data_IF_091259413736
#
_entry.id   IF_091259413736
#
_cell.length_a   1.000
_cell.length_b   1.000
_cell.length_c   1.000
_cell.angle_alpha   90.00
_cell.angle_beta   90.00
_cell.angle_gamma   90.00
#
_symmetry.space_group_name_H-M   'P 1'
#
loop_
_entity.id
_entity.type
_entity.pdbx_description
1 polymer ?
#
# COMPACT_ATOMS: atom_id res chain seq x y z
N UNK A 1 -13.75 8.21 12.72
CA UNK A 1 -14.77 7.61 11.99
C UNK A 1 -14.31 7.46 10.44
N UNK A 2 -13.67 9.17 9.96
CA UNK A 2 -13.38 9.13 8.77
C UNK A 2 -11.90 7.53 8.65
N UNK A 3 -11.11 8.13 9.30
CA UNK A 3 -9.83 7.31 9.28
C UNK A 3 -10.37 5.73 9.43
N UNK A 4 -10.96 5.16 10.16
CA UNK A 4 -11.55 3.94 10.35
C UNK A 4 -11.84 3.19 9.07
N UNK A 5 -12.95 3.84 8.22
CA UNK A 5 -13.47 3.88 6.93
C UNK A 5 -12.54 3.56 5.97
N UNK A 6 -11.64 4.77 5.82
CA UNK A 6 -10.54 4.38 5.12
C UNK A 6 -9.62 3.18 5.40
N UNK A 7 -9.62 3.17 6.42
CA UNK A 7 -8.59 1.49 6.69
C UNK A 7 -9.48 0.44 6.30
N UNK A 8 -10.48 0.34 6.29
CA UNK A 8 -11.59 -0.73 6.25
C UNK A 8 -11.67 -1.05 4.51
N UNK A 9 -11.48 -0.12 3.69
CA UNK A 9 -11.29 0.55 2.39
C UNK A 9 -9.73 0.09 1.82
N UNK A 10 -8.88 0.15 2.83
CA UNK A 10 -7.60 0.40 2.24
C UNK A 10 -7.00 -1.29 2.66
N UNK A 11 -7.14 -2.09 3.33
CA UNK A 11 -7.47 -3.17 3.59
C UNK A 11 -7.75 -4.32 2.71
N UNK A 12 -9.28 -4.07 2.23
CA UNK A 12 -9.70 -4.53 0.98
C UNK A 12 -8.90 -4.31 0.10
N UNK A 13 -8.84 -3.37 -0.19
CA UNK A 13 -7.78 -2.59 -1.71
C UNK A 13 -6.79 -3.88 -1.42
N UNK A 14 -5.88 -3.62 -0.87
CA UNK A 14 -4.32 -4.45 -0.05
C UNK A 14 -5.27 -5.92 -0.43
N UNK A 15 -5.94 -6.69 0.11
CA UNK A 15 -5.85 -8.35 -0.28
C UNK A 15 -6.23 -8.48 -1.30
N UNK A 16 -7.29 -7.62 -2.87
CA UNK A 16 -7.72 -7.51 -3.60
C UNK A 16 -6.08 -7.94 -4.59
N UNK A 17 -5.39 -6.50 -4.40
CA UNK A 17 -4.22 -6.78 -5.08
C UNK A 17 -3.11 -7.40 -4.92
N UNK A 18 -3.33 -8.00 -3.46
CA UNK A 18 -2.69 -9.36 -3.58
C UNK A 18 -3.42 -10.57 -3.91
N UNK A 19 -4.48 -10.39 -4.12
CA UNK A 19 -5.15 -12.22 -4.52
C UNK A 19 -5.10 -12.04 -5.99
N UNK A 20 -5.42 -10.66 -6.63
CA UNK A 20 -5.80 -10.90 -8.42
C UNK A 20 -4.47 -9.65 -9.27
N UNK A 21 -4.07 -8.85 -8.58
CA UNK A 21 -3.44 -7.66 -9.01
C UNK A 21 -4.21 -6.57 -9.69
N UNK A 22 -3.96 -5.45 -9.80
CA UNK A 22 -4.09 -4.17 -10.20
C UNK A 22 -5.39 -3.99 -11.07
N UNK A 23 -4.89 -5.02 -12.61
CA UNK A 23 -6.07 -4.93 -13.47
C UNK A 23 -6.99 -5.67 -13.15
N UNK A 24 -6.92 -7.20 -12.44
CA UNK A 24 -8.00 -7.46 -12.10
C UNK A 24 -8.77 -7.45 -10.89
N UNK A 25 -8.90 -5.98 -9.97
CA UNK A 25 -9.56 -5.28 -9.05
C UNK A 25 -10.72 -4.48 -9.91
N UNK A 26 -12.02 -4.83 -9.14
CA UNK A 26 -12.45 -3.54 -9.71
C UNK A 26 -12.90 -2.58 -8.40
N UNK A 27 -13.69 -1.49 -9.18
CA UNK A 27 -13.99 -0.88 -8.05
C UNK A 27 -15.61 -1.39 -7.18
N UNK A 28 -15.91 -1.72 -7.99
CA UNK A 28 -17.62 -2.10 -7.47
C UNK A 28 -16.88 -3.52 -6.15
N UNK A 29 -15.82 -4.43 -6.54
CA UNK A 29 -15.70 -5.22 -5.71
C UNK A 29 -15.55 -4.89 -4.65
N UNK A 30 -14.10 -3.38 -4.57
CA UNK A 30 -14.09 -2.86 -3.47
C UNK A 30 -15.42 -2.44 -2.22
N UNK A 31 -16.08 -1.74 -3.05
CA UNK A 31 -17.01 -1.41 -2.35
C UNK A 31 -18.28 -2.27 -2.16
N UNK A 32 -18.47 -3.61 -2.91
CA UNK A 32 -18.94 -4.94 -1.89
C UNK A 32 -18.26 -5.60 -1.02
N UNK A 33 -16.78 -5.28 -0.89
CA UNK A 33 -16.00 -6.24 0.47
C UNK A 33 -16.47 -4.87 1.00
N UNK A 34 -16.00 -4.23 1.08
CA UNK A 34 -16.35 -2.94 2.70
C UNK A 34 -17.98 -2.70 2.95
N UNK A 35 -18.87 -3.35 1.81
CA UNK A 35 -20.35 -2.97 2.76
C UNK A 35 -20.41 -1.18 2.10
N UNK A 36 -20.32 -0.75 1.39
CA UNK A 36 -20.71 1.10 1.52
C UNK A 36 -20.59 0.72 -0.47
N UNK A 37 -21.88 2.13 -0.48
CA UNK A 37 -21.74 2.52 -1.45
C UNK A 37 -20.63 2.91 -2.32
N UNK A 38 -20.79 2.32 -3.79
CA UNK A 38 -20.00 3.12 -4.81
C UNK A 38 -19.52 4.49 -4.92
N UNK A 39 -20.73 5.55 -4.63
CA UNK A 39 -20.57 6.93 -4.33
C UNK A 39 -19.66 7.22 -3.20
N UNK A 40 -19.74 6.23 -2.07
CA UNK A 40 -19.22 6.80 -1.14
C UNK A 40 -17.80 6.73 -1.45
N UNK A 41 -17.52 4.99 -1.84
CA UNK A 41 -16.35 4.47 -1.88
C UNK A 41 -15.49 5.94 -2.77
N UNK A 42 -15.65 6.51 -4.07
CA UNK A 42 -16.12 7.84 -4.23
C UNK A 42 -15.45 9.14 -4.11
N UNK A 43 -16.16 8.96 -3.09
CA UNK A 43 -15.87 10.64 -1.68
C UNK A 43 -14.44 10.25 -0.67
N UNK A 44 -13.94 9.20 -0.72
CA UNK A 44 -12.79 8.87 -0.04
C UNK A 44 -11.40 9.18 -1.00
N UNK A 45 -11.55 8.30 -2.18
CA UNK A 45 -10.54 7.73 -3.16
C UNK A 45 -11.30 7.82 -4.30
N UNK A 46 -10.68 9.12 -5.63
CA UNK A 46 -11.72 9.11 -6.35
C UNK A 46 -11.59 8.33 -7.55
N UNK A 47 -10.72 7.54 -7.72
CA UNK A 47 -10.41 6.49 -9.14
C UNK A 47 -9.46 4.61 -8.18
N UNK A 48 -9.64 3.93 -8.99
CA UNK A 48 -8.92 2.93 -9.13
C UNK A 48 -7.42 2.76 -8.64
N UNK A 49 -6.93 3.86 -9.01
CA UNK A 49 -5.15 4.53 -9.16
C UNK A 49 -5.03 4.83 -7.85
N UNK A 50 -6.41 5.94 -6.87
CA UNK A 50 -5.70 6.08 -6.00
C UNK A 50 -6.28 5.21 -4.54
N UNK A 51 -7.27 4.47 -5.17
CA UNK A 51 -7.07 3.11 -4.08
C UNK A 51 -5.94 2.47 -3.99
N UNK A 52 -5.37 2.31 -5.53
CA UNK A 52 -4.18 1.30 -5.21
C UNK A 52 -3.00 2.27 -4.90
N UNK A 53 -2.99 3.34 -5.04
CA UNK A 53 -1.68 4.07 -4.40
C UNK A 53 -1.74 4.31 -2.83
N UNK A 54 -3.51 4.31 -1.93
CA UNK A 54 -2.88 4.48 -1.21
C UNK A 54 -3.03 2.87 -0.39
N UNK A 55 -2.78 1.93 -1.12
CA UNK A 55 -2.38 0.92 -0.30
C UNK A 55 -0.69 0.56 -0.66
N UNK A 56 -0.50 1.16 -1.28
CA UNK A 56 1.21 1.29 -1.54
C UNK A 56 2.02 1.89 -0.38
N UNK A 57 1.42 3.22 -0.47
CA UNK A 57 1.55 4.00 0.86
C UNK A 57 1.20 3.74 2.35
N UNK A 58 0.27 3.02 2.79
CA UNK A 58 -0.02 1.99 3.50
C UNK A 58 1.55 0.99 3.83
N UNK A 59 1.42 0.29 3.00
CA UNK A 59 2.82 -0.64 3.45
C UNK A 59 4.00 -0.13 3.09
N UNK A 60 4.14 1.20 2.66
CA UNK A 60 5.32 1.41 3.13
C UNK A 60 5.41 2.42 4.37
N UNK A 61 4.72 2.90 5.18
CA UNK A 61 5.00 3.52 6.42
C UNK A 61 5.02 2.24 7.35
N UNK A 62 4.21 1.09 6.87
CA UNK A 62 4.88 -0.05 7.74
C UNK A 62 6.22 -0.37 7.92
N UNK A 63 6.03 -0.13 6.58
CA UNK A 63 8.18 -0.44 6.05
C UNK A 63 9.23 0.42 6.90
N UNK A 64 8.93 1.70 7.59
CA UNK A 64 9.00 2.57 7.89
C UNK A 64 9.47 2.52 9.61
N UNK A 65 7.94 2.19 9.88
CA UNK A 65 7.72 1.95 11.15
C UNK A 65 8.70 0.40 12.05
N UNK A 66 8.45 -0.25 10.73
CA UNK A 66 9.50 -1.46 11.36
C UNK A 66 10.69 -1.33 11.03
N UNK A 67 11.60 -0.35 10.22
CA UNK A 67 13.19 0.24 10.02
C UNK A 67 13.16 0.71 11.68
N UNK A 68 12.50 1.90 11.88
CA UNK A 68 12.65 2.67 13.36
C UNK A 68 12.27 2.03 14.78
N UNK A 69 11.76 0.59 14.14
CA UNK A 69 11.87 -0.66 15.03
C UNK A 69 13.24 -1.02 15.94
N UNK A 70 14.09 -0.86 14.97
CA UNK A 70 15.27 -1.79 14.58
C UNK A 70 16.25 -0.82 15.99
N UNK A 71 17.09 -1.77 16.69
CA UNK A 71 17.60 -1.18 17.28
C UNK A 71 19.26 0.01 16.93
N UNK A 72 19.11 0.93 17.15
CA UNK A 72 19.91 1.94 16.85
C UNK A 72 21.16 1.75 16.41
N UNK A 73 22.05 0.18 16.94
CA UNK A 73 22.89 0.03 16.80
C UNK A 73 23.18 -1.07 15.50
N UNK A 74 21.79 -1.13 14.63
CA UNK A 74 21.46 -2.24 13.51
C UNK A 74 22.62 -1.82 12.71
N UNK A 75 23.33 -2.93 11.92
CA UNK A 75 24.07 -2.46 11.04
C UNK A 75 23.32 -2.34 9.46
N UNK A 76 24.16 -1.47 8.22
CA UNK A 76 23.16 -1.35 7.19
C UNK A 76 22.83 -3.03 6.54
N UNK A 77 23.64 -3.97 6.84
CA UNK A 77 23.65 -4.98 6.60
C UNK A 77 22.24 -5.71 6.82
N UNK A 78 22.51 -5.90 8.71
CA UNK A 78 21.23 -5.99 9.65
C UNK A 78 19.66 -5.44 9.16
N UNK A 79 19.87 -4.25 8.73
CA UNK A 79 18.41 -3.59 8.72
C UNK A 79 18.56 -4.11 6.91
N UNK A 80 19.19 -4.45 6.14
CA UNK A 80 19.08 -4.82 4.93
C UNK A 80 18.00 -6.33 5.46
N UNK A 81 19.09 -7.09 5.79
CA UNK A 81 18.18 -8.62 6.07
C UNK A 81 16.66 -8.26 7.05
N UNK A 82 16.60 -7.24 7.47
CA UNK A 82 15.23 -7.37 8.58
C UNK A 82 14.29 -7.23 7.55
N UNK A 83 14.43 -5.80 6.69
CA UNK A 83 13.66 -5.69 6.03
C UNK A 83 13.17 -6.88 4.57
N UNK A 84 14.35 -7.21 3.86
CA UNK A 84 14.10 -8.05 3.03
C UNK A 84 13.45 -9.51 3.87
N UNK A 85 13.50 -9.97 5.14
CA UNK A 85 12.76 -11.01 5.67
C UNK A 85 11.23 -10.07 6.42
N UNK A 86 11.12 -9.27 6.03
CA UNK A 86 9.77 -8.32 6.18
C UNK A 86 8.85 -8.52 5.30
N UNK A 87 9.34 -8.02 4.45
CA UNK A 87 8.80 -8.30 3.10
C UNK A 87 8.48 -9.66 2.43
N UNK A 88 8.97 -10.59 2.93
CA UNK A 88 8.65 -12.28 2.69
C UNK A 88 7.95 -12.41 3.19
N UNK A 89 7.84 -12.02 4.31
CA UNK A 89 6.53 -12.85 5.60
C UNK A 89 5.49 -11.74 5.21
N UNK A 90 5.71 -11.32 4.92
CA UNK A 90 4.26 -9.95 5.04
C UNK A 90 3.67 -10.45 3.19
N UNK A 91 4.51 -11.01 2.11
CA UNK A 91 3.73 -11.46 0.89
C UNK A 91 3.29 -12.84 1.27
N UNK A 92 4.33 -13.98 1.96
CA UNK A 92 3.45 -14.64 2.05
C UNK A 92 2.18 -15.17 3.21
N UNK A 93 1.96 -13.85 3.68
CA UNK A 93 0.82 -13.67 4.50
C UNK A 93 -0.20 -13.30 3.72
N UNK A 94 0.07 -12.60 2.34
CA UNK A 94 -0.77 -11.81 1.54
C UNK A 94 -1.18 -10.49 1.63
N UNK A 95 -0.19 -10.04 2.63
CA UNK A 95 -0.44 -8.57 2.82
C UNK A 95 0.25 -7.72 1.67
N UNK A 96 1.19 -8.11 0.83
CA UNK A 96 1.53 -7.28 0.13
C UNK A 96 0.97 -7.11 -1.52
N UNK A 97 0.72 -6.24 -1.39
CA UNK A 97 -0.22 -6.08 -3.09
C UNK A 97 0.82 -6.06 -4.01
N UNK A 98 0.04 -6.55 -5.36
CA UNK A 98 1.03 -6.87 -6.66
C UNK A 98 0.62 -5.91 -7.47
N UNK A 99 1.49 -4.77 -7.89
CA UNK A 99 1.56 -3.84 -8.67
C UNK A 99 1.83 -4.18 -10.10
N UNK A 100 1.57 -4.24 -11.32
CA UNK A 100 2.12 -4.28 -12.42
C UNK A 100 2.67 -2.86 -12.89
N UNK A 101 4.44 -3.54 -12.80
CA UNK A 101 5.32 -2.41 -13.19
C UNK A 101 5.05 -1.48 -14.08
N UNK A 102 4.26 -1.95 -15.62
CA UNK A 102 4.33 -1.25 -16.76
C UNK A 102 3.01 -0.58 -16.81
N UNK A 103 2.24 -0.57 -15.46
CA UNK A 103 0.96 0.19 -15.54
C UNK A 103 1.02 1.85 -15.61
N UNK A 104 1.00 1.99 -16.50
CA UNK A 104 1.42 3.79 -16.65
C UNK A 104 0.78 4.38 -15.82
N UNK A 105 -0.76 4.25 -15.87
CA UNK A 105 -1.80 5.21 -15.10
C UNK A 105 -1.49 5.27 -13.90
N UNK A 106 -0.90 4.57 -13.43
CA UNK A 106 -0.90 3.40 -11.79
C UNK A 106 0.32 4.35 -10.99
N UNK A 107 1.74 4.58 -11.91
CA UNK A 107 2.77 4.88 -12.24
C UNK A 107 2.56 6.43 -12.16
N UNK A 108 1.52 6.82 -12.84
CA UNK A 108 1.61 8.84 -12.90
C UNK A 108 0.78 8.85 -11.73
N UNK A 109 0.38 8.46 -11.16
CA UNK A 109 -0.23 8.38 -9.76
C UNK A 109 0.13 8.22 -9.13
N UNK A 110 1.32 7.74 -8.96
CA UNK A 110 2.35 6.67 -7.39
C UNK A 110 3.12 8.42 -7.57
N UNK A 111 3.66 8.55 -9.11
CA UNK A 111 4.58 10.00 -8.88
C UNK A 111 3.94 11.26 -8.34
N UNK A 112 3.00 11.46 -8.54
CA UNK A 112 2.07 12.49 -8.34
C UNK A 112 1.31 12.23 -6.52
N UNK A 113 1.16 11.58 -6.01
CA UNK A 113 1.24 11.35 -4.68
C UNK A 113 2.27 12.07 -3.97
N UNK A 114 2.22 12.93 -2.79
CA UNK A 114 2.99 13.35 -2.43
C UNK A 114 3.72 12.34 -1.19
N UNK A 115 2.22 11.84 -0.28
CA UNK A 115 2.82 10.42 0.67
C UNK A 115 3.52 9.76 0.23
N UNK A 116 3.52 9.05 -1.39
CA UNK A 116 4.47 8.25 -1.83
C UNK A 116 5.80 7.93 -1.78
N UNK A 117 5.63 9.60 -2.50
CA UNK A 117 7.16 10.67 -2.90
C UNK A 117 8.22 10.34 -1.74
N UNK A 118 7.06 11.00 -0.73
CA UNK A 118 8.23 11.41 0.88
C UNK A 118 8.41 9.88 1.23
N UNK A 119 7.47 8.77 1.43
CA UNK A 119 7.88 7.99 1.96
C UNK A 119 8.86 6.97 1.42
N UNK A 120 9.04 7.14 -0.16
CA UNK A 120 10.33 6.91 -1.23
C UNK A 120 11.57 7.46 -0.15
N UNK A 121 11.39 8.92 -0.36
CA UNK A 121 12.60 9.58 0.33
C UNK A 121 12.99 9.15 1.54
N UNK A 122 12.30 9.08 2.47
CA UNK A 122 12.60 8.71 4.17
C UNK A 122 12.90 7.29 3.88
N UNK A 123 12.71 6.59 3.28
CA UNK A 123 12.98 5.20 3.35
C UNK A 123 14.59 5.13 2.79
N UNK A 124 14.78 5.58 1.79
CA UNK A 124 16.27 5.59 0.73
C UNK A 124 16.68 6.58 1.92
N UNK A 125 16.79 7.21 2.46
CA UNK A 125 18.13 8.14 3.66
C UNK A 125 17.96 7.30 4.96
N UNK A 126 17.37 5.84 5.25
CA UNK A 126 17.81 5.27 5.94
C UNK A 126 18.72 4.27 5.82
#
# INVERSE_FOLDING_TARGET
MLQAREDAIIEVVNHLLAEKGFEAMTVDEVAAQVGIAKASLYKHFPSKEDLAAAAMVRVMRKAQAYLQALPAEATPLEQLRAVVRWTMELKLAGGMPSLPSQNSSLRATLIANPDYMNGLIEVSDQ
#
